data_IF_626197076787
#
_entry.id   IF_626197076787
#
_cell.length_a   1.000
_cell.length_b   1.000
_cell.length_c   1.000
_cell.angle_alpha   90.00
_cell.angle_beta   90.00
_cell.angle_gamma   90.00
#
_symmetry.space_group_name_H-M   'P 1'
#
loop_
_entity.id
_entity.type
_entity.pdbx_description
1 polymer ?
#
# COMPACT_ATOMS: atom_id res chain seq x y z
N UNK A 1 -12.26 -1.16 14.99
CA UNK A 1 -11.34 -1.80 14.16
C UNK A 1 -10.74 -2.85 13.52
N UNK A 2 -10.52 -3.05 12.33
CA UNK A 2 -10.43 -4.50 12.32
C UNK A 2 -8.96 -4.77 12.05
N UNK A 3 -8.04 -5.67 12.27
CA UNK A 3 -6.45 -5.90 11.82
C UNK A 3 -6.34 -5.92 10.05
N UNK A 4 -4.98 -6.14 9.62
CA UNK A 4 -5.35 -6.48 8.33
C UNK A 4 -5.53 -8.07 8.07
N UNK A 5 -6.22 -8.38 7.16
CA UNK A 5 -6.23 -9.50 6.43
C UNK A 5 -4.96 -10.62 6.67
N UNK A 6 -4.80 -11.45 7.35
CA UNK A 6 -3.96 -12.57 7.22
C UNK A 6 -3.91 -13.53 6.71
N UNK A 7 -5.39 -14.13 6.25
CA UNK A 7 -5.78 -15.30 5.96
C UNK A 7 -5.01 -15.95 5.24
N UNK A 8 -4.66 -15.24 4.11
CA UNK A 8 -3.80 -15.84 2.95
C UNK A 8 -2.74 -14.67 2.91
N UNK A 9 -1.46 -15.54 2.09
CA UNK A 9 -0.98 -14.28 1.61
C UNK A 9 -1.39 -13.49 0.03
N UNK A 10 -1.25 -12.27 0.24
CA UNK A 10 -1.89 -11.80 -1.14
C UNK A 10 -0.65 -11.32 -2.29
N UNK A 11 -1.04 -11.63 -3.39
CA UNK A 11 -0.21 -11.82 -4.58
C UNK A 11 -1.06 -10.60 -5.86
N UNK A 12 0.39 -10.20 -6.69
CA UNK A 12 -0.52 -9.47 -7.85
C UNK A 12 -1.66 -9.48 -8.73
N UNK A 13 -1.80 -11.04 -8.83
CA UNK A 13 -3.58 -11.44 -8.92
C UNK A 13 -4.20 -10.65 -8.46
N UNK A 14 -3.99 -11.40 -6.95
CA UNK A 14 -5.09 -11.48 -6.09
C UNK A 14 -4.64 -10.85 -4.58
N UNK A 15 -4.69 -9.29 -4.94
CA UNK A 15 -3.78 -9.05 -3.52
C UNK A 15 -4.94 -8.60 -2.17
N UNK A 16 -4.29 -8.47 -1.25
CA UNK A 16 -5.35 -8.17 -0.24
C UNK A 16 -5.73 -6.58 -0.08
N UNK A 17 -7.09 -5.99 0.13
CA UNK A 17 -7.50 -5.01 -0.71
C UNK A 17 -7.49 -4.44 0.76
N UNK A 18 -7.21 -3.00 0.50
CA UNK A 18 -7.49 -2.12 1.93
C UNK A 18 -8.33 -0.91 1.17
N UNK A 19 -8.73 -0.82 1.89
CA UNK A 19 -10.07 0.32 1.97
C UNK A 19 -9.80 1.60 2.40
N UNK A 20 -9.22 3.07 2.09
CA UNK A 20 -8.94 3.98 2.18
C UNK A 20 -9.69 5.00 1.75
N UNK A 21 -10.03 6.46 2.52
CA UNK A 21 -10.50 6.82 2.64
C UNK A 21 -9.72 8.50 2.59
N UNK A 22 -8.08 8.45 2.97
CA UNK A 22 -7.45 9.41 2.59
C UNK A 22 -6.95 8.86 1.59
N UNK A 23 -6.05 9.85 0.81
CA UNK A 23 -4.86 9.48 -0.49
C UNK A 23 -3.74 8.78 -0.10
N UNK A 24 -3.39 8.53 1.15
CA UNK A 24 -2.30 7.49 1.58
C UNK A 24 -3.12 6.93 2.64
N UNK A 25 -2.54 5.72 2.68
CA UNK A 25 -3.00 4.75 4.08
C UNK A 25 -1.75 3.92 4.58
N UNK A 26 -0.99 3.94 5.68
CA UNK A 26 -0.60 3.32 6.63
C UNK A 26 -0.93 1.57 6.85
N UNK A 27 -0.05 0.84 6.43
CA UNK A 27 -0.22 -0.81 7.00
C UNK A 27 0.95 -1.55 7.72
N UNK A 28 0.32 -1.85 8.67
CA UNK A 28 1.66 -3.03 9.25
C UNK A 28 1.38 -4.63 9.00
N UNK A 29 2.58 -4.51 8.35
CA UNK A 29 2.69 -6.07 7.64
C UNK A 29 3.66 -6.68 9.07
N UNK A 30 2.92 -8.11 9.62
CA UNK A 30 3.56 -9.10 10.44
C UNK A 30 3.03 -10.68 9.68
N UNK A 31 3.68 -10.57 8.19
CA UNK A 31 3.48 -11.69 7.59
C UNK A 31 2.79 -12.36 7.58
N UNK A 32 2.66 -13.90 6.49
CA UNK A 32 1.62 -14.64 6.51
C UNK A 32 2.63 -16.20 6.39
N UNK A 33 2.04 -17.08 7.37
CA UNK A 33 1.41 -16.72 8.74
C UNK A 33 1.38 -15.63 9.36
N UNK A 34 0.36 -14.85 10.20
CA UNK A 34 0.47 -13.65 11.23
C UNK A 34 1.57 -13.84 12.06
N UNK A 35 2.33 -12.85 12.31
CA UNK A 35 3.23 -12.52 13.42
C UNK A 35 4.57 -13.90 12.26
N UNK A 36 4.42 -13.87 11.52
CA UNK A 36 6.11 -14.86 10.77
C UNK A 36 7.07 -13.93 10.88
N UNK A 37 6.88 -12.95 10.90
CA UNK A 37 7.72 -11.50 10.74
C UNK A 37 7.53 -10.54 11.94
N UNK A 38 8.89 -9.50 11.91
CA UNK A 38 9.01 -8.21 12.40
C UNK A 38 7.60 -7.33 11.98
N UNK A 39 6.87 -6.33 12.42
CA UNK A 39 5.91 -5.60 11.93
C UNK A 39 6.85 -4.98 10.65
N UNK A 40 6.52 -4.82 9.49
CA UNK A 40 7.44 -3.85 8.84
C UNK A 40 6.08 -2.86 8.47
N UNK A 41 6.49 -1.75 8.38
CA UNK A 41 5.59 -0.45 7.90
C UNK A 41 5.46 -0.29 6.35
N UNK A 42 3.99 -0.05 5.61
CA UNK A 42 4.05 -0.08 4.12
C UNK A 42 3.12 1.05 4.21
N UNK A 43 3.75 1.73 2.94
CA UNK A 43 2.50 2.93 2.82
C UNK A 43 1.49 2.66 1.20
N UNK A 44 0.65 2.81 1.21
CA UNK A 44 0.20 2.58 0.06
C UNK A 44 -0.93 4.14 -0.45
N UNK A 45 -0.59 4.48 -1.70
CA UNK A 45 -1.42 5.98 -2.05
C UNK A 45 -2.03 5.62 -3.20
N UNK A 46 -2.59 6.87 -3.41
CA UNK A 46 -3.69 6.99 -4.87
C UNK A 46 -2.80 6.50 -5.72
N UNK A 47 -1.74 7.19 -6.01
CA UNK A 47 -1.08 7.23 -7.11
C UNK A 47 -0.42 6.04 -6.93
N UNK A 48 0.18 5.27 -6.02
CA UNK A 48 0.63 3.69 -6.04
C UNK A 48 -0.11 3.18 -4.98
N UNK A 49 -1.14 2.32 -5.47
CA UNK A 49 -2.23 1.48 -5.40
C UNK A 49 -2.06 0.51 -4.71
N UNK A 50 -0.48 -0.02 -5.41
CA UNK A 50 0.08 -1.50 -4.79
C UNK A 50 1.56 -1.22 -4.28
N UNK A 51 1.31 -2.06 -2.89
CA UNK A 51 2.39 -2.46 -2.60
C UNK A 51 2.89 -3.60 -2.30
N UNK A 52 4.16 -4.36 -1.77
CA UNK A 52 4.52 -5.34 -1.61
C UNK A 52 5.49 -5.64 -0.31
N UNK A 53 5.43 -6.07 0.29
CA UNK A 53 6.04 -6.48 1.63
C UNK A 53 7.30 -6.93 1.22
N UNK A 54 8.40 -6.31 1.70
CA UNK A 54 9.95 -7.00 0.89
C UNK A 54 10.30 -8.68 2.30
N UNK A 55 10.07 -8.70 2.79
CA UNK A 55 10.26 -9.83 3.96
C UNK A 55 9.37 -10.90 3.15
N UNK A 56 7.91 -11.29 3.31
CA UNK A 56 6.96 -12.11 3.28
C UNK A 56 6.47 -11.96 1.49
N UNK A 57 6.40 -11.00 0.86
CA UNK A 57 6.36 -10.73 -0.74
C UNK A 57 4.77 -10.27 -0.52
N UNK A 58 3.93 -10.65 0.35
CA UNK A 58 2.24 -10.14 0.29
C UNK A 58 2.13 -8.68 -0.26
N UNK A 59 1.40 -9.06 -1.06
CA UNK A 59 1.35 -8.07 -1.72
C UNK A 59 -0.53 -6.87 -1.66
N UNK A 60 -0.71 -5.82 -0.83
CA UNK A 60 -1.70 -4.93 -0.21
C UNK A 60 -1.87 -4.45 -1.66
N UNK A 61 -3.16 -4.04 -2.31
CA UNK A 61 -4.23 -2.75 -2.96
C UNK A 61 -4.95 -2.05 -2.34
N UNK A 62 -4.40 -0.70 -2.43
CA UNK A 62 -5.51 0.34 -1.52
C UNK A 62 -6.95 0.51 -2.73
N UNK A 63 -8.17 0.55 -2.68
CA UNK A 63 -9.13 0.81 -2.84
C UNK A 63 -9.38 2.58 -2.21
N UNK A 64 -9.31 3.15 -3.18
CA UNK A 64 -9.87 4.39 -2.59
C UNK A 64 -10.99 4.81 -2.51
N UNK A 65 -11.82 4.95 -1.45
CA UNK A 65 -13.50 4.72 -1.46
C UNK A 65 -13.78 6.36 -1.03
N UNK A 66 -12.96 7.72 -1.31
CA UNK A 66 -13.27 9.16 -1.16
C UNK A 66 -13.85 9.73 -2.04
N UNK A 67 -14.04 11.29 -2.17
CA UNK A 67 -15.15 11.58 -3.46
C UNK A 67 -13.80 12.59 -4.30
N UNK A 68 -13.67 12.23 -5.84
CA UNK A 68 -12.85 12.27 -7.10
C UNK A 68 -12.11 13.59 -6.87
N UNK A 69 -13.17 14.30 -6.46
CA UNK A 69 -12.88 16.12 -6.39
C UNK A 69 -12.39 16.67 -4.97
N UNK A 70 -11.31 17.24 -5.25
CA UNK A 70 -10.81 18.10 -4.02
C UNK A 70 -10.56 19.39 -4.58
N UNK A 71 -11.14 20.33 -5.25
CA UNK A 71 -10.79 21.95 -5.68
C UNK A 71 -10.82 22.06 -4.47
N UNK A 72 -9.60 22.22 -3.72
CA UNK A 72 -8.78 23.09 -2.94
C UNK A 72 -7.32 22.77 -3.43
N UNK A 73 -6.88 24.21 -4.02
CA UNK A 73 -5.44 24.47 -3.88
C UNK A 73 -5.16 24.86 -2.87
N UNK A 74 -3.76 24.23 -2.45
CA UNK A 74 -2.68 25.18 -1.80
C UNK A 74 -1.21 24.88 -2.24
N UNK A 75 -0.93 25.96 -3.37
CA UNK A 75 0.87 25.45 -3.48
C UNK A 75 1.07 25.71 -2.52
N UNK A 76 2.61 25.29 -2.26
CA UNK A 76 3.78 25.35 -0.96
C UNK A 76 3.86 24.19 0.22
N UNK A 77 4.07 23.01 0.15
CA UNK A 77 4.60 21.56 0.91
C UNK A 77 5.87 21.48 0.21
N UNK A 78 7.36 21.61 0.49
CA UNK A 78 8.26 20.57 0.35
C UNK A 78 7.88 19.49 -0.22
N UNK A 79 7.73 19.12 -1.53
CA UNK A 79 7.12 17.67 -2.14
C UNK A 79 8.27 16.52 -1.19
N UNK A 80 7.61 15.86 -0.46
CA UNK A 80 7.87 14.74 0.01
C UNK A 80 8.45 14.24 -1.84
N UNK A 81 9.35 13.16 -1.54
CA UNK A 81 9.52 12.52 -2.67
C UNK A 81 9.83 11.27 -2.65
N UNK A 82 8.56 10.80 -2.02
CA UNK A 82 8.62 9.29 -1.98
C UNK A 82 9.68 8.06 -2.42
N UNK A 83 10.53 7.45 -1.24
CA UNK A 83 11.63 7.02 -1.54
C UNK A 83 11.22 6.02 -2.68
N UNK A 84 12.21 6.03 -3.62
CA UNK A 84 11.91 4.27 -4.66
C UNK A 84 11.50 3.32 -3.60
N UNK A 85 10.63 2.31 -3.94
CA UNK A 85 10.40 1.28 -3.21
C UNK A 85 11.00 0.44 -4.30
N UNK A 86 10.63 -0.97 -3.78
CA UNK A 86 10.83 -2.20 -4.89
C UNK A 86 10.15 -2.66 -5.82
N UNK A 87 8.96 -1.66 -5.61
CA UNK A 87 7.98 -1.76 -6.70
C UNK A 87 8.01 -0.78 -8.00
N UNK A 88 9.18 0.23 -7.44
CA UNK A 88 9.64 1.22 -8.58
C UNK A 88 10.70 0.22 -9.70
N UNK A 89 10.98 -0.36 -9.20
CA UNK A 89 12.36 -1.66 -9.94
C UNK A 89 11.23 -2.37 -10.63
N UNK A 90 10.29 -2.83 -10.70
CA UNK A 90 9.66 -3.66 -11.82
C UNK A 90 9.53 -3.33 -12.52
N UNK A 91 9.51 -4.38 -13.65
CA UNK A 91 9.42 -3.73 -15.00
C UNK A 91 7.89 -4.17 -15.58
N UNK A 92 7.71 -2.52 -16.19
CA UNK A 92 6.33 -2.54 -16.40
C UNK A 92 5.28 -3.75 -16.93
N UNK A 93 6.16 -4.51 -18.06
CA UNK A 93 5.38 -5.77 -18.04
C UNK A 93 5.33 -6.95 -17.25
N UNK A 94 5.50 -6.44 -15.98
CA UNK A 94 5.25 -7.27 -14.70
C UNK A 94 4.44 -6.76 -13.85
N UNK A 95 3.76 -5.58 -14.22
CA UNK A 95 2.89 -5.35 -13.34
C UNK A 95 1.28 -5.27 -13.37
#
# INVERSE_FOLDING_TARGET
>A
MKPLDASRRGTLDNPIVVRSLGKERYLGCTGYPADSHNTIWLTVSKDRPVERCPECGGVYKMEYAGAEEEHHGHDDHHGYVEPKSMADFVRPEYR
#
